data_IF_942416834476
#
_entry.id   IF_942416834476
#
_cell.length_a   1.000
_cell.length_b   1.000
_cell.length_c   1.000
_cell.angle_alpha   90.00
_cell.angle_beta   90.00
_cell.angle_gamma   90.00
#
_symmetry.space_group_name_H-M   'P 1'
#
loop_
_entity.id
_entity.type
_entity.pdbx_description
1 polymer ?
#
# COMPACT_ATOMS: atom_id res chain seq x y z
N UNK A 1 12.00 49.62 21.05
CA UNK A 1 11.53 49.56 22.25
C UNK A 1 11.91 49.68 23.88
N UNK A 2 12.02 50.04 24.27
CA UNK A 2 12.77 50.20 25.72
C UNK A 2 11.83 49.38 27.05
N UNK A 3 11.39 48.22 26.27
CA UNK A 3 9.99 47.30 27.44
C UNK A 3 11.33 46.86 28.13
N UNK A 4 10.91 46.74 29.78
CA UNK A 4 11.66 45.59 30.81
C UNK A 4 10.82 43.88 30.77
N UNK A 5 12.01 43.38 30.55
CA UNK A 5 11.19 41.53 30.04
C UNK A 5 11.71 41.03 31.27
N UNK A 6 10.70 41.01 32.35
CA UNK A 6 11.35 40.07 33.70
C UNK A 6 11.88 38.51 33.52
N UNK A 7 12.28 38.03 34.22
CA UNK A 7 12.78 36.33 34.29
C UNK A 7 13.35 36.15 32.73
N UNK A 8 14.29 36.88 32.20
CA UNK A 8 14.87 36.62 31.18
C UNK A 8 16.42 35.59 31.56
N UNK A 9 16.89 35.20 30.94
CA UNK A 9 18.33 34.22 30.96
C UNK A 9 19.12 34.44 30.04
N UNK A 10 20.38 34.53 30.00
CA UNK A 10 22.02 34.46 28.27
C UNK A 10 22.09 33.14 29.27
N UNK A 11 22.51 31.96 28.62
CA UNK A 11 23.46 30.87 28.83
C UNK A 11 24.47 31.15 28.39
N UNK A 12 25.32 31.35 28.61
CA UNK A 12 27.11 32.27 28.46
C UNK A 12 28.24 30.60 29.00
N UNK A 13 28.91 29.92 28.43
CA UNK A 13 29.75 29.54 28.86
C UNK A 13 30.95 30.34 29.12
N UNK A 14 31.30 30.28 30.40
CA UNK A 14 32.43 31.01 31.37
C UNK A 14 33.57 30.30 30.17
N UNK A 15 34.93 31.17 30.08
CA UNK A 15 36.22 30.73 29.92
C UNK A 15 36.60 29.51 30.43
N UNK A 16 37.24 28.51 29.54
CA UNK A 16 37.74 27.38 30.05
C UNK A 16 39.31 27.85 30.87
N UNK A 17 39.76 26.89 31.86
CA UNK A 17 41.05 27.17 32.59
C UNK A 17 42.22 26.54 31.60
N UNK A 18 41.97 25.70 30.61
CA UNK A 18 42.98 24.92 29.78
C UNK A 18 42.81 25.28 28.03
N UNK A 19 44.15 25.44 28.18
CA UNK A 19 44.49 25.70 26.47
C UNK A 19 43.90 25.15 25.40
N UNK A 20 43.99 23.71 25.39
CA UNK A 20 42.96 23.07 24.47
C UNK A 20 41.30 23.19 24.60
N UNK A 21 40.64 23.89 25.66
CA UNK A 21 39.06 24.25 25.41
C UNK A 21 39.20 25.93 25.08
N UNK A 22 40.28 26.22 25.03
CA UNK A 22 40.39 27.93 24.39
C UNK A 22 40.37 27.91 23.32
N UNK A 23 41.42 26.96 22.29
CA UNK A 23 41.52 26.78 21.12
C UNK A 23 39.88 26.61 20.34
N UNK A 24 39.64 25.58 21.21
CA UNK A 24 37.86 25.20 20.84
C UNK A 24 37.10 26.51 20.89
N UNK A 25 37.35 27.43 21.78
CA UNK A 25 36.17 28.58 21.94
C UNK A 25 36.37 29.20 21.08
N UNK A 26 37.71 29.76 20.46
CA UNK A 26 38.29 30.46 19.47
C UNK A 26 37.16 30.79 18.57
N UNK A 27 36.74 29.01 18.15
CA UNK A 27 36.00 28.95 16.95
C UNK A 27 34.79 28.49 17.31
N UNK A 28 33.92 28.53 17.99
CA UNK A 28 33.04 28.25 18.34
C UNK A 28 32.38 29.43 19.65
N UNK A 29 31.82 30.55 19.16
CA UNK A 29 31.73 31.94 19.98
C UNK A 29 30.72 31.17 21.33
N UNK A 30 30.77 31.25 22.64
CA UNK A 30 30.14 30.67 23.72
C UNK A 30 28.69 30.85 24.31
N UNK A 31 27.76 31.12 23.16
CA UNK A 31 26.52 31.37 23.80
C UNK A 31 25.93 30.14 23.25
N UNK A 32 25.16 29.28 24.58
CA UNK A 32 24.52 28.28 24.59
C UNK A 32 23.49 28.47 24.34
N UNK A 33 22.23 29.48 24.68
CA UNK A 33 20.75 29.37 24.58
C UNK A 33 20.75 30.52 25.52
N UNK A 34 19.23 30.89 25.05
CA UNK A 34 18.85 32.13 25.35
C UNK A 34 17.37 32.21 25.44
N UNK A 35 16.30 32.10 26.23
CA UNK A 35 14.90 32.60 26.47
C UNK A 35 14.05 34.19 25.75
N UNK A 36 14.87 35.04 25.45
CA UNK A 36 14.84 36.14 24.65
C UNK A 36 13.97 36.37 23.52
N UNK A 37 14.48 35.80 22.70
CA UNK A 37 14.58 36.11 21.40
C UNK A 37 12.92 35.61 20.86
N UNK A 38 12.38 34.32 21.61
CA UNK A 38 11.37 33.45 20.78
C UNK A 38 10.18 34.76 21.96
N UNK A 39 10.52 35.39 22.82
CA UNK A 39 9.36 36.50 23.78
C UNK A 39 9.10 37.75 23.10
N UNK A 40 10.57 38.22 22.51
CA UNK A 40 10.44 39.38 21.37
C UNK A 40 9.75 39.33 20.42
N UNK A 41 9.31 38.36 19.83
CA UNK A 41 8.94 37.43 18.54
C UNK A 41 7.24 37.63 19.22
N UNK A 42 7.02 36.66 20.30
CA UNK A 42 5.51 36.72 20.12
C UNK A 42 5.22 38.13 21.06
N UNK A 43 5.81 39.29 21.50
CA UNK A 43 5.05 40.49 21.94
C UNK A 43 5.47 41.47 20.24
N UNK A 44 6.13 41.31 19.61
CA UNK A 44 5.81 41.92 18.55
C UNK A 44 4.32 41.08 17.29
N UNK A 45 4.64 40.10 17.75
CA UNK A 45 3.51 39.47 16.62
C UNK A 45 1.85 40.13 17.86
N UNK A 46 1.73 40.21 18.71
CA UNK A 46 0.67 40.74 19.56
C UNK A 46 0.48 42.01 19.27
N UNK A 47 1.53 42.89 19.09
CA UNK A 47 1.60 44.24 19.07
C UNK A 47 0.93 44.59 17.62
N UNK A 48 1.93 43.72 16.16
CA UNK A 48 1.72 44.07 15.43
C UNK A 48 1.15 43.19 13.95
N UNK A 49 0.80 41.86 14.68
CA UNK A 49 0.27 40.64 13.95
C UNK A 49 1.34 40.03 12.98
N UNK A 50 0.83 38.87 12.53
CA UNK A 50 2.03 38.56 11.59
C UNK A 50 2.42 38.81 10.09
N UNK A 51 2.40 40.13 10.07
CA UNK A 51 3.10 41.05 9.29
C UNK A 51 4.12 41.92 10.18
N UNK A 52 4.64 41.58 11.25
CA UNK A 52 5.64 42.50 11.97
C UNK A 52 7.05 42.28 11.37
N UNK A 53 7.42 41.38 10.67
CA UNK A 53 8.55 41.70 10.24
C UNK A 53 8.75 42.85 9.30
N UNK A 54 7.45 43.03 8.76
CA UNK A 54 7.96 44.06 7.39
C UNK A 54 6.98 45.23 7.82
N UNK A 55 6.06 45.40 9.02
CA UNK A 55 5.74 46.77 9.71
C UNK A 55 7.00 47.23 10.88
N UNK A 56 7.97 46.66 11.06
CA UNK A 56 8.58 46.53 12.43
C UNK A 56 9.79 47.23 11.57
N UNK A 57 10.25 48.70 11.24
CA UNK A 57 11.15 49.22 10.64
C UNK A 57 12.97 48.51 11.33
N UNK A 58 13.13 48.76 12.31
CA UNK A 58 14.23 47.77 13.12
C UNK A 58 14.40 46.46 12.42
N UNK A 59 13.62 45.62 12.27
CA UNK A 59 13.53 44.25 11.89
C UNK A 59 13.46 44.33 10.51
N UNK A 60 12.84 44.70 9.86
CA UNK A 60 12.23 44.94 8.15
C UNK A 60 13.70 45.34 7.63
N UNK A 61 15.09 46.38 8.07
CA UNK A 61 15.83 46.81 7.31
C UNK A 61 17.11 46.17 7.94
N UNK A 62 16.94 45.01 8.70
CA UNK A 62 18.02 44.25 9.67
C UNK A 62 17.79 42.76 9.30
N UNK A 63 18.40 42.71 8.02
CA UNK A 63 18.67 41.17 7.51
C UNK A 63 19.06 39.89 8.52
N UNK A 64 19.44 40.26 9.32
CA UNK A 64 19.75 39.63 10.56
C UNK A 64 19.16 39.12 11.27
N UNK A 65 18.16 40.21 11.94
CA UNK A 65 17.00 40.02 12.82
C UNK A 65 16.04 38.87 12.51
N UNK A 66 15.89 39.29 11.33
CA UNK A 66 14.62 38.63 9.95
C UNK A 66 15.26 37.67 9.80
N UNK A 67 16.54 36.67 9.70
CA UNK A 67 17.05 35.85 9.52
C UNK A 67 16.44 35.00 10.77
N UNK A 68 16.85 35.33 11.68
CA UNK A 68 17.18 35.41 13.25
C UNK A 68 15.38 34.56 13.97
N UNK A 69 14.35 35.40 13.40
CA UNK A 69 13.07 35.43 13.65
C UNK A 69 12.45 34.71 13.04
N UNK A 70 12.91 34.19 11.62
CA UNK A 70 12.76 32.85 10.22
C UNK A 70 12.98 31.84 11.11
N UNK A 71 14.24 31.54 11.12
CA UNK A 71 15.00 30.37 12.21
C UNK A 71 13.79 30.19 13.22
N UNK A 72 13.71 30.96 13.95
CA UNK A 72 12.63 30.91 15.04
C UNK A 72 11.21 29.69 14.54
N UNK A 73 10.61 30.72 13.34
CA UNK A 73 9.58 29.92 12.99
C UNK A 73 9.83 28.72 12.10
N UNK A 74 10.75 28.20 11.83
CA UNK A 74 11.48 26.56 11.62
C UNK A 74 11.31 25.78 12.61
N UNK A 75 11.37 26.60 13.84
CA UNK A 75 11.67 25.60 15.07
C UNK A 75 10.08 25.79 15.79
N UNK A 76 9.54 26.63 15.66
CA UNK A 76 8.23 26.62 16.53
C UNK A 76 7.30 25.67 15.50
N UNK A 77 7.54 26.01 14.52
CA UNK A 77 6.97 24.49 13.31
C UNK A 77 7.54 23.23 13.43
N UNK A 78 7.97 23.19 14.52
CA UNK A 78 8.50 21.63 14.56
C UNK A 78 8.24 20.68 15.14
N UNK A 79 7.06 19.88 14.69
CA UNK A 79 5.93 18.85 15.49
C UNK A 79 6.93 17.71 15.69
N UNK A 80 8.50 17.83 15.67
CA UNK A 80 9.27 16.47 15.63
C UNK A 80 9.71 16.32 16.74
N UNK A 81 9.33 15.03 17.51
CA UNK A 81 8.97 14.70 18.60
C UNK A 81 10.36 13.77 19.09
N UNK A 82 11.14 13.60 17.85
CA UNK A 82 12.37 12.65 17.92
C UNK A 82 12.53 12.10 16.94
N UNK A 83 13.62 11.14 17.05
CA UNK A 83 14.18 9.91 15.39
C UNK A 83 13.43 8.42 15.97
N UNK A 84 13.77 8.25 14.98
CA UNK A 84 13.11 6.29 15.06
C UNK A 84 14.40 5.64 14.60
N UNK A 85 14.15 4.84 15.35
CA UNK A 85 15.97 3.55 15.59
C UNK A 85 15.12 2.71 15.14
N UNK A 86 16.16 1.39 14.51
CA UNK A 86 15.58 0.32 14.48
C UNK A 86 15.86 -0.94 15.85
N UNK A 87 14.58 -1.24 15.89
CA UNK A 87 14.43 -1.66 17.02
C UNK A 87 15.02 -3.84 17.05
N UNK A 88 16.36 -3.68 16.50
CA UNK A 88 16.75 -4.90 16.45
C UNK A 88 18.19 -5.13 17.10
N UNK A 89 18.70 -6.31 17.36
CA UNK A 89 19.72 -6.71 18.01
C UNK A 89 20.52 -7.23 17.26
N UNK A 90 20.51 -7.36 15.89
CA UNK A 90 21.24 -8.08 14.97
C UNK A 90 20.95 -7.15 13.45
N UNK A 91 22.18 -6.97 12.45
CA UNK A 91 21.95 -6.40 11.27
C UNK A 91 20.49 -7.34 10.82
N UNK A 92 19.48 -6.26 10.19
CA UNK A 92 18.29 -6.78 9.54
C UNK A 92 18.69 -6.06 7.88
N UNK A 93 18.02 -7.16 7.45
CA UNK A 93 18.48 -7.23 5.86
C UNK A 93 16.84 -6.78 5.12
N UNK A 94 17.47 -6.25 4.01
CA UNK A 94 15.95 -5.70 3.18
C UNK A 94 16.39 -5.87 1.89
N UNK A 95 15.72 -6.80 1.75
CA UNK A 95 15.73 -7.34 0.51
C UNK A 95 15.65 -6.17 -0.66
N UNK A 96 16.39 -6.36 -1.58
CA UNK A 96 16.58 -5.37 -3.12
C UNK A 96 14.88 -5.74 -3.62
N UNK A 97 14.55 -4.89 -4.53
CA UNK A 97 13.25 -4.33 -4.61
C UNK A 97 12.28 -4.61 -4.22
N UNK A 98 11.81 -4.66 -2.76
CA UNK A 98 10.83 -5.34 -1.58
C UNK A 98 10.57 -3.62 -0.93
N UNK A 99 9.17 -4.20 -0.49
CA UNK A 99 8.55 -2.87 0.88
C UNK A 99 8.64 -4.28 1.79
N UNK A 100 9.27 -3.59 2.98
CA UNK A 100 8.72 -4.45 4.35
C UNK A 100 8.84 -4.21 5.96
N UNK A 101 8.12 -4.18 6.37
CA UNK A 101 7.66 -3.69 7.44
C UNK A 101 8.71 -3.52 9.02
N UNK A 102 9.34 -2.77 9.28
CA UNK A 102 10.45 -2.85 10.23
C UNK A 102 9.61 -2.42 11.55
N UNK A 103 10.58 -2.70 12.63
CA UNK A 103 10.56 -2.57 13.97
C UNK A 103 10.80 -1.29 14.57
N UNK A 104 10.10 -0.32 14.81
CA UNK A 104 11.33 1.05 15.31
C UNK A 104 11.15 1.17 17.00
N UNK A 105 11.97 1.78 17.90
CA UNK A 105 12.27 2.63 18.56
C UNK A 105 12.36 4.09 18.53
N UNK A 106 11.31 5.16 19.25
CA UNK A 106 11.30 6.05 19.68
C UNK A 106 11.53 6.78 20.67
N UNK A 107 11.13 8.12 20.85
CA UNK A 107 11.35 8.60 22.53
C UNK A 107 10.21 8.00 23.05
N UNK A 108 10.44 7.53 24.11
CA UNK A 108 10.10 6.94 25.61
C UNK A 108 9.03 7.74 26.41
N UNK A 109 7.73 7.91 25.51
CA UNK A 109 6.99 8.73 26.55
C UNK A 109 5.85 8.31 27.81
N UNK A 110 6.14 8.83 28.51
CA UNK A 110 4.79 8.17 29.45
C UNK A 110 3.42 7.86 29.06
N UNK A 111 3.44 8.07 27.89
CA UNK A 111 1.65 8.09 27.15
C UNK A 111 1.80 7.32 26.24
N UNK A 112 0.39 6.92 25.30
CA UNK A 112 0.71 6.54 24.35
C UNK A 112 0.38 7.79 23.51
N UNK A 113 1.06 7.53 22.21
CA UNK A 113 0.90 8.92 21.22
C UNK A 113 1.23 8.77 19.86
N UNK A 114 0.29 9.80 18.92
CA UNK A 114 -0.01 9.17 17.63
C UNK A 114 0.66 9.99 17.06
N UNK A 115 1.35 9.38 15.99
CA UNK A 115 2.69 9.76 15.20
C UNK A 115 3.18 9.97 13.85
N UNK A 116 3.85 10.78 13.22
CA UNK A 116 4.34 10.20 11.84
C UNK A 116 5.48 10.02 11.67
N UNK A 117 5.72 8.46 10.84
CA UNK A 117 7.07 8.47 10.44
C UNK A 117 7.86 9.01 9.39
N UNK A 118 8.39 10.04 9.29
CA UNK A 118 9.06 10.73 7.81
C UNK A 118 10.62 10.34 7.56
N UNK A 119 10.83 10.55 6.39
CA UNK A 119 12.10 9.71 6.12
C UNK A 119 13.20 11.36 6.52
N UNK A 120 14.25 10.90 6.72
CA UNK A 120 15.71 11.80 7.25
C UNK A 120 15.36 12.74 5.88
N UNK A 121 15.99 13.79 6.23
CA UNK A 121 15.91 14.78 4.99
C UNK A 121 17.31 14.83 4.61
N UNK A 122 18.20 14.45 5.49
CA UNK A 122 19.86 14.69 5.22
C UNK A 122 20.14 13.63 6.14
N UNK A 123 20.26 12.06 5.59
CA UNK A 123 21.15 10.70 6.41
C UNK A 123 21.97 10.38 4.96
N UNK A 124 23.15 10.87 5.24
CA UNK A 124 24.14 10.53 4.97
C UNK A 124 24.60 9.07 4.82
N UNK A 125 24.32 8.39 5.82
CA UNK A 125 24.36 7.12 6.28
C UNK A 125 23.56 6.36 5.98
N UNK A 126 22.66 6.77 5.06
CA UNK A 126 21.51 5.39 4.84
C UNK A 126 21.95 5.41 3.08
N UNK A 127 21.74 4.65 2.58
CA UNK A 127 21.90 4.20 0.44
C UNK A 127 20.48 5.43 -0.02
N UNK A 128 20.95 5.71 -0.84
CA UNK A 128 19.72 6.66 -1.89
C UNK A 128 18.41 5.77 -2.34
N UNK A 129 18.85 4.76 -2.40
CA UNK A 129 17.68 3.47 -2.53
C UNK A 129 17.03 2.78 -1.55
N UNK A 130 17.04 3.50 -0.39
CA UNK A 130 17.03 3.18 1.22
C UNK A 130 15.48 4.22 1.21
N UNK A 131 14.13 4.07 1.40
CA UNK A 131 12.83 4.62 1.32
C UNK A 131 12.01 4.38 2.72
N UNK A 132 12.48 5.40 3.49
CA UNK A 132 11.17 5.24 4.39
C UNK A 132 9.89 5.79 3.92
N UNK A 133 8.49 4.78 3.99
CA UNK A 133 7.29 5.26 3.87
C UNK A 133 6.85 5.95 4.56
N UNK A 134 6.14 7.44 4.57
CA UNK A 134 5.35 8.28 5.63
C UNK A 134 4.08 7.00 6.06
N UNK A 135 4.59 6.80 7.74
CA UNK A 135 3.86 5.85 8.21
C UNK A 135 2.71 6.66 9.53
N UNK A 136 1.78 6.77 9.26
CA UNK A 136 1.21 7.18 10.92
C UNK A 136 1.13 6.18 11.68
N UNK A 137 1.64 6.32 12.70
CA UNK A 137 1.39 5.20 14.20
C UNK A 137 1.77 5.53 15.31
N UNK A 138 0.65 4.88 16.33
CA UNK A 138 0.18 4.94 17.73
C UNK A 138 1.65 4.61 18.33
N UNK A 139 2.40 5.17 18.93
CA UNK A 139 3.70 4.71 19.86
C UNK A 139 3.08 4.19 21.10
N UNK A 140 3.62 3.06 21.29
CA UNK A 140 3.32 2.02 22.89
C UNK A 140 4.96 2.10 23.42
N UNK A 141 5.30 2.83 24.55
CA UNK A 141 6.52 2.56 25.53
C UNK A 141 7.46 2.89 24.42
N UNK A 142 7.49 3.79 23.76
CA UNK A 142 8.32 4.18 22.37
C UNK A 142 8.90 3.03 21.71
N UNK A 143 8.03 2.33 21.31
CA UNK A 143 7.87 1.23 19.98
C UNK A 143 6.99 1.63 19.18
N UNK A 144 7.55 1.10 17.88
CA UNK A 144 6.25 1.47 16.73
C UNK A 144 6.87 0.79 15.88
N UNK A 145 5.72 0.35 14.71
CA UNK A 145 5.96 -0.35 13.35
C UNK A 145 6.30 0.58 12.57
N UNK A 146 6.76 0.78 11.03
CA UNK A 146 6.75 1.04 9.99
C UNK A 146 7.07 0.86 8.95
N UNK A 147 7.01 1.48 8.05
CA UNK A 147 7.08 0.60 6.31
C UNK A 147 8.17 1.24 5.52
N UNK A 148 9.34 0.37 5.37
CA UNK A 148 10.23 0.90 4.19
C UNK A 148 10.49 0.15 3.26
N UNK A 149 10.69 0.96 1.85
CA UNK A 149 11.35 0.42 0.59
C UNK A 149 12.53 -0.04 0.51
N UNK A 150 13.35 -1.03 -0.36
CA UNK A 150 14.46 -1.31 -0.83
C UNK A 150 13.98 -0.97 -2.60
N UNK A 151 14.32 0.39 -2.92
CA UNK A 151 13.84 0.29 -4.62
C UNK A 151 15.49 -0.14 -5.31
N UNK A 152 16.38 -0.31 -5.13
CA UNK A 152 17.88 -1.02 -5.36
C UNK A 152 17.93 -2.86 -5.55
N UNK A 153 18.91 -2.94 -6.70
CA UNK A 153 18.93 -3.92 -7.18
C UNK A 153 19.63 -4.94 -5.97
N UNK A 154 20.22 -4.65 -5.24
CA UNK A 154 20.80 -5.17 -4.27
C UNK A 154 20.25 -4.46 -2.49
N UNK A 155 20.27 -6.48 -1.81
CA UNK A 155 20.19 -6.02 -0.45
C UNK A 155 20.65 -5.19 0.43
N UNK A 156 20.20 -4.58 0.96
CA UNK A 156 19.87 -3.54 2.30
C UNK A 156 20.53 -4.26 3.74
N UNK A 157 21.43 -3.63 3.93
CA UNK A 157 22.05 -4.24 5.19
C UNK A 157 22.19 -2.73 6.51
N UNK A 158 20.95 -3.20 7.11
CA UNK A 158 21.07 -2.16 8.65
C UNK A 158 22.02 -2.61 9.66
N UNK A 159 22.10 -2.16 10.26
CA UNK A 159 22.97 -1.93 11.53
C UNK A 159 21.92 -2.26 12.59
N UNK A 160 21.90 -2.66 14.17
CA UNK A 160 21.32 -2.18 15.08
C UNK A 160 21.09 -1.15 15.44
N UNK A 161 19.82 -0.49 15.66
CA UNK A 161 19.33 0.80 16.22
C UNK A 161 20.20 2.06 15.20
N UNK A 162 20.17 1.57 14.11
CA UNK A 162 20.04 2.79 12.86
C UNK A 162 18.89 3.75 13.06
N UNK A 163 19.55 4.88 12.97
CA UNK A 163 18.70 6.21 12.73
C UNK A 163 18.02 5.85 10.67
N UNK A 164 16.62 5.92 10.86
CA UNK A 164 15.74 5.49 10.17
C UNK A 164 14.89 6.82 9.28
N UNK A 165 14.40 7.56 10.40
CA UNK A 165 13.33 8.05 10.05
C UNK A 165 13.23 9.35 11.28
N UNK A 166 11.99 10.30 11.22
CA UNK A 166 11.80 11.54 12.38
C UNK A 166 10.66 10.79 12.46
N UNK A 167 10.17 11.30 13.69
CA UNK A 167 8.50 10.85 14.29
C UNK A 167 8.26 12.63 14.56
N UNK A 168 7.54 12.77 13.47
CA UNK A 168 6.47 14.31 13.82
C UNK A 168 5.44 13.87 14.82
N UNK A 169 5.07 14.98 15.47
CA UNK A 169 3.22 14.46 16.08
C UNK A 169 2.52 14.74 15.15
N UNK A 170 1.60 13.61 15.26
CA UNK A 170 0.39 13.54 14.75
C UNK A 170 -1.00 14.01 15.59
N UNK A 171 -1.80 14.61 15.15
CA UNK A 171 -3.13 15.47 16.28
C UNK A 171 -4.32 14.31 15.68
N UNK A 172 -5.32 13.60 16.19
CA UNK A 172 -6.24 12.93 15.27
C UNK A 172 -7.57 13.63 15.95
N UNK A 173 -8.05 14.46 14.97
CA UNK A 173 -9.33 15.21 15.04
C UNK A 173 -10.66 13.93 14.49
N UNK A 174 -11.02 14.04 15.42
CA UNK A 174 -12.56 12.95 15.13
C UNK A 174 -13.58 14.25 14.91
N UNK A 175 -13.94 14.06 13.64
CA UNK A 175 -15.54 15.08 13.14
C UNK A 175 -16.13 13.84 13.50
N UNK A 176 -16.99 14.53 14.25
CA UNK A 176 -18.69 13.59 14.21
C UNK A 176 -19.40 13.59 13.52
N UNK A 177 -19.32 14.91 12.42
CA UNK A 177 -20.23 15.54 11.65
C UNK A 177 -19.64 16.24 10.37
N UNK A 178 -18.67 15.78 9.73
CA UNK A 178 -17.76 16.26 8.73
C UNK A 178 -18.07 14.83 7.57
N UNK A 179 -18.94 15.09 6.49
CA UNK A 179 -18.60 14.59 5.22
C UNK A 179 -17.38 14.97 4.61
N UNK A 180 -16.46 14.09 5.20
CA UNK A 180 -14.99 13.89 4.28
C UNK A 180 -15.43 12.87 3.17
N UNK A 181 -15.07 13.60 2.21
CA UNK A 181 -15.44 13.15 0.61
C UNK A 181 -14.13 12.90 0.09
N UNK A 182 -13.26 11.63 -0.38
CA UNK A 182 -12.38 11.57 -1.11
C UNK A 182 -12.82 11.36 -2.77
N UNK A 183 -12.75 12.61 -3.48
CA UNK A 183 -13.08 12.81 -4.67
C UNK A 183 -11.80 12.60 -5.60
N UNK A 184 -11.42 11.51 -5.75
CA UNK A 184 -10.79 11.04 -6.75
C UNK A 184 -10.65 11.31 -8.23
N UNK A 185 -10.06 12.12 -8.51
CA UNK A 185 -10.06 13.26 -10.28
C UNK A 185 -8.91 12.27 -10.87
N UNK A 186 -8.91 11.05 -10.85
CA UNK A 186 -8.01 10.35 -11.76
C UNK A 186 -7.01 9.63 -10.60
N UNK A 187 -5.41 10.21 -10.92
CA UNK A 187 -4.07 9.65 -9.83
C UNK A 187 -3.82 9.98 -8.98
N UNK A 188 -4.30 11.93 -8.53
CA UNK A 188 -4.69 12.13 -7.07
C UNK A 188 -5.65 11.69 -6.71
N UNK A 189 -5.46 11.41 -5.19
CA UNK A 189 -6.48 11.42 -4.07
C UNK A 189 -6.39 13.09 -3.38
N UNK A 190 -7.41 13.81 -4.29
CA UNK A 190 -7.54 14.86 -3.46
C UNK A 190 -8.33 14.86 -2.15
N UNK A 191 -8.10 15.30 -1.14
CA UNK A 191 -9.12 15.16 0.09
C UNK A 191 -9.67 16.45 0.15
N UNK A 192 -11.14 16.42 0.03
CA UNK A 192 -11.78 17.60 0.21
C UNK A 192 -12.44 17.58 2.01
N UNK A 193 -12.28 18.23 2.20
CA UNK A 193 -13.05 18.78 3.62
C UNK A 193 -13.98 19.71 3.87
N UNK A 194 -15.17 19.38 3.46
CA UNK A 194 -16.42 19.82 3.46
C UNK A 194 -16.68 20.64 4.74
N UNK A 195 -15.85 21.83 4.84
CA UNK A 195 -16.36 22.62 5.98
C UNK A 195 -17.73 22.87 5.98
N UNK A 196 -18.98 22.03 6.65
CA UNK A 196 -20.24 22.45 6.72
C UNK A 196 -20.87 23.78 7.06
N UNK A 197 -20.37 25.36 6.71
CA UNK A 197 -20.63 26.22 7.17
C UNK A 197 -21.72 26.41 6.35
N UNK A 198 -23.03 26.13 7.05
CA UNK A 198 -24.73 26.45 6.93
C UNK A 198 -24.22 27.03 5.81
N UNK A 199 -25.41 26.83 4.40
CA UNK A 199 -25.63 27.10 3.19
C UNK A 199 -26.92 26.35 2.61
N UNK A 200 -28.18 26.83 2.66
CA UNK A 200 -29.14 26.61 2.25
C UNK A 200 -29.17 25.71 0.76
N UNK A 201 -30.51 25.05 0.42
CA UNK A 201 -30.73 24.36 -1.00
C UNK A 201 -30.28 25.39 -2.02
N UNK A 202 -29.48 25.05 -3.35
CA UNK A 202 -29.52 25.37 -4.73
C UNK A 202 -28.71 24.24 -4.96
N UNK A 203 -29.33 23.73 -6.24
CA UNK A 203 -28.72 22.68 -7.08
C UNK A 203 -27.44 23.60 -7.91
N UNK A 204 -25.93 23.14 -7.79
CA UNK A 204 -24.82 23.49 -8.43
C UNK A 204 -24.41 22.35 -9.80
N UNK A 205 -24.69 23.13 -11.02
CA UNK A 205 -24.79 22.39 -11.90
C UNK A 205 -23.23 22.37 -12.55
N UNK A 206 -22.61 21.10 -12.16
CA UNK A 206 -21.28 20.73 -12.51
C UNK A 206 -20.61 20.60 -13.69
N UNK A 207 -21.45 21.34 -14.94
CA UNK A 207 -20.54 22.01 -15.80
C UNK A 207 -19.86 23.14 -16.39
N UNK A 208 -19.63 23.54 -14.88
CA UNK A 208 -18.81 25.33 -15.07
C UNK A 208 -17.52 25.24 -13.51
N UNK A 209 -16.70 23.75 -13.58
CA UNK A 209 -15.66 23.87 -12.54
C UNK A 209 -14.61 24.67 -13.79
N UNK A 210 -14.10 25.80 -13.96
CA UNK A 210 -13.03 26.07 -14.61
C UNK A 210 -11.54 25.58 -13.81
N UNK A 211 -10.70 25.23 -14.42
CA UNK A 211 -9.46 24.70 -13.98
C UNK A 211 -8.89 25.66 -12.99
N UNK A 212 -8.95 25.35 -11.85
CA UNK A 212 -8.12 26.23 -10.73
C UNK A 212 -6.70 25.35 -11.23
N UNK A 213 -5.60 25.97 -11.46
CA UNK A 213 -4.36 26.32 -11.87
C UNK A 213 -3.52 26.13 -9.89
N UNK A 214 -3.20 25.59 -9.46
CA UNK A 214 -2.66 25.15 -8.74
C UNK A 214 -1.13 25.44 -8.72
N UNK A 215 -0.17 26.57 -8.71
CA UNK A 215 0.88 27.18 -9.11
C UNK A 215 1.91 26.03 -7.81
N UNK A 216 2.71 25.01 -8.47
CA UNK A 216 3.82 24.79 -7.77
C UNK A 216 4.90 25.17 -7.63
N UNK A 217 5.10 25.97 -6.27
CA UNK A 217 6.14 26.15 -5.67
C UNK A 217 7.38 26.13 -5.63
N UNK A 218 8.15 26.46 -6.67
CA UNK A 218 9.81 26.03 -6.96
C UNK A 218 10.62 26.60 -6.72
N UNK A 219 10.54 27.88 -5.62
CA UNK A 219 11.01 28.62 -4.82
C UNK A 219 12.26 27.87 -4.40
N UNK A 220 12.11 26.92 -3.51
CA UNK A 220 13.11 26.43 -3.23
C UNK A 220 14.48 25.44 -3.69
N UNK A 221 14.43 25.75 -5.45
CA UNK A 221 14.81 24.53 -5.90
C UNK A 221 16.10 25.89 -6.86
N UNK A 222 17.24 25.74 -6.29
CA UNK A 222 18.41 26.88 -7.27
C UNK A 222 18.91 26.24 -8.35
N UNK A 223 17.04 26.80 -9.45
CA UNK A 223 17.31 26.60 -11.18
C UNK A 223 17.51 28.33 -11.27
N UNK A 224 18.18 27.56 -12.09
CA UNK A 224 18.37 28.89 -13.28
C UNK A 224 16.79 29.61 -14.20
N UNK A 225 16.86 30.25 -14.82
CA UNK A 225 15.38 30.76 -15.30
C UNK A 225 14.98 30.08 -16.66
N UNK A 226 16.42 29.67 -17.60
CA UNK A 226 16.51 28.68 -18.17
C UNK A 226 15.37 27.01 -18.02
N UNK A 227 15.99 26.77 -16.90
CA UNK A 227 15.74 25.34 -16.05
C UNK A 227 14.29 25.49 -15.87
N UNK A 228 14.03 26.64 -14.91
CA UNK A 228 12.39 27.18 -14.98
C UNK A 228 11.57 27.18 -15.77
N UNK A 229 12.07 27.71 -17.51
CA UNK A 229 11.10 27.39 -18.33
C UNK A 229 11.30 26.11 -19.04
N UNK A 230 12.21 25.37 -18.85
CA UNK A 230 11.92 24.12 -19.16
C UNK A 230 11.57 23.07 -18.19
N UNK A 231 11.29 23.48 -16.77
CA UNK A 231 10.08 22.57 -15.95
C UNK A 231 9.02 22.89 -16.01
N UNK A 232 8.50 24.12 -16.60
CA UNK A 232 7.07 24.46 -17.03
C UNK A 232 6.88 23.54 -18.45
N UNK A 233 7.79 23.47 -19.17
CA UNK A 233 7.77 22.94 -20.44
C UNK A 233 7.44 21.33 -20.93
N UNK A 234 8.48 20.97 -19.49
CA UNK A 234 8.33 19.09 -19.09
C UNK A 234 7.19 18.87 -19.22
N UNK A 235 6.35 17.67 -19.45
CA UNK A 235 5.14 16.80 -19.72
C UNK A 235 4.84 17.09 -18.29
N UNK A 236 3.54 17.64 -17.81
CA UNK A 236 2.73 17.37 -16.67
C UNK A 236 1.67 16.03 -16.57
N UNK A 237 3.28 14.95 -15.44
CA UNK A 237 2.86 13.91 -15.35
C UNK A 237 1.45 13.72 -14.54
N UNK A 238 0.29 14.36 -15.30
CA UNK A 238 -0.99 13.62 -14.34
C UNK A 238 -1.68 13.77 -15.53
N UNK A 239 -1.70 13.34 -17.14
CA UNK A 239 -3.23 12.96 -17.94
C UNK A 239 -3.62 11.86 -17.35
N UNK A 240 -4.49 12.24 -17.06
CA UNK A 240 -5.31 11.15 -16.09
C UNK A 240 -5.91 9.77 -17.44
N UNK A 241 -5.45 8.71 -16.90
CA UNK A 241 -5.36 7.32 -17.66
C UNK A 241 -7.08 6.76 -18.41
N UNK A 242 -7.10 6.61 -19.08
CA UNK A 242 -8.44 6.30 -19.18
C UNK A 242 -8.80 4.91 -19.36
N UNK A 243 -10.01 4.68 -18.81
CA UNK A 243 -10.12 3.25 -18.79
C UNK A 243 -10.81 2.80 -19.78
N UNK A 244 -9.65 1.80 -20.16
CA UNK A 244 -10.01 1.13 -22.08
C UNK A 244 -11.16 0.00 -22.03
N UNK A 245 -11.16 -1.05 -20.70
CA UNK A 245 -11.81 -1.95 -20.83
C UNK A 245 -12.36 -1.81 -19.37
N UNK A 246 -13.62 -2.66 -19.46
CA UNK A 246 -14.55 -3.34 -18.57
C UNK A 246 -14.21 -4.18 -17.67
N UNK A 247 -13.46 -4.41 -16.62
CA UNK A 247 -13.55 -5.86 -16.08
C UNK A 247 -14.42 -6.56 -15.28
N UNK A 248 -14.02 -8.02 -15.98
CA UNK A 248 -15.69 -9.23 -16.01
C UNK A 248 -14.67 -10.34 -15.63
N UNK A 249 -14.88 -10.71 -14.69
CA UNK A 249 -14.51 -12.16 -13.96
C UNK A 249 -15.67 -13.60 -14.08
N UNK A 250 -15.15 -14.28 -14.68
CA UNK A 250 -16.08 -15.51 -15.15
C UNK A 250 -14.92 -16.57 -13.82
N UNK A 251 -16.09 -16.75 -13.42
CA UNK A 251 -16.25 -18.08 -12.45
C UNK A 251 -17.18 -18.98 -11.33
N UNK A 252 -16.89 -19.61 -10.67
CA UNK A 252 -17.90 -20.31 -10.14
C UNK A 252 -18.45 -19.63 -8.58
N UNK A 253 -18.55 -20.35 -7.55
CA UNK A 253 -19.19 -19.80 -6.33
C UNK A 253 -17.86 -19.08 -5.86
N UNK A 254 -16.53 -19.08 -5.91
CA UNK A 254 -15.72 -18.57 -5.32
C UNK A 254 -16.15 -16.89 -5.25
N UNK A 255 -16.39 -16.75 -6.89
CA UNK A 255 -16.73 -15.22 -6.96
C UNK A 255 -17.69 -14.87 -6.93
N UNK A 256 -19.23 -15.53 -6.19
CA UNK A 256 -19.75 -15.13 -5.41
C UNK A 256 -19.41 -14.84 -3.88
N UNK A 257 -18.53 -15.34 -2.87
CA UNK A 257 -18.08 -15.47 -2.39
C UNK A 257 -17.08 -13.75 -1.93
N UNK A 258 -16.08 -13.99 -3.09
CA UNK A 258 -15.60 -12.66 -2.92
C UNK A 258 -16.19 -11.18 -3.51
N UNK A 259 -17.02 -11.53 -4.27
CA UNK A 259 -18.30 -10.13 -4.78
C UNK A 259 -18.81 -9.47 -3.30
N UNK A 260 -18.95 -10.16 -2.33
CA UNK A 260 -19.48 -9.75 -1.13
C UNK A 260 -18.91 -9.36 -0.20
N UNK A 261 -17.29 -9.02 -0.54
CA UNK A 261 -16.20 -8.62 0.47
C UNK A 261 -15.47 -7.15 -0.82
N UNK A 262 -16.18 -6.65 -1.85
CA UNK A 262 -15.63 -5.95 -1.89
C UNK A 262 -15.91 -4.73 -1.22
N UNK A 263 -15.03 -3.68 -0.66
CA UNK A 263 -15.06 -2.68 0.11
C UNK A 263 -15.14 -1.35 -0.86
N UNK A 264 -13.93 -1.55 -1.60
CA UNK A 264 -13.86 0.14 -2.22
C UNK A 264 -14.16 0.54 -3.47
N UNK A 265 -14.21 0.99 -4.22
CA UNK A 265 -15.00 1.59 -5.85
C UNK A 265 -14.18 0.62 -6.56
N UNK A 266 -12.76 0.49 -6.81
CA UNK A 266 -12.07 -0.37 -7.85
C UNK A 266 -12.79 -1.81 -7.96
N UNK A 267 -12.87 -2.59 -6.11
CA UNK A 267 -13.24 -3.67 -6.41
C UNK A 267 -14.92 -4.20 -6.86
N UNK A 268 -15.47 -2.95 -6.28
CA UNK A 268 -17.00 -2.89 -6.82
C UNK A 268 -16.84 -2.82 -8.59
N UNK A 269 -16.42 -1.91 -8.75
CA UNK A 269 -16.14 -1.99 -10.51
C UNK A 269 -15.99 -3.41 -11.60
N UNK A 270 -15.81 -4.57 -10.38
CA UNK A 270 -15.68 -5.43 -11.09
C UNK A 270 -16.57 -6.21 -11.37
N UNK A 271 -17.43 -6.63 -12.21
CA UNK A 271 -18.31 -7.06 -13.06
C UNK A 271 -18.30 -8.91 -12.72
N UNK A 272 -19.15 -9.50 -12.02
CA UNK A 272 -19.08 -11.17 -11.26
C UNK A 272 -19.65 -11.92 -12.22
N UNK A 273 -19.38 -12.70 -13.43
CA UNK A 273 -20.37 -13.54 -13.92
C UNK A 273 -20.19 -14.97 -12.90
N UNK A 274 -20.10 -15.04 -11.81
CA UNK A 274 -20.18 -15.90 -10.86
C UNK A 274 -21.87 -16.75 -10.55
N UNK A 275 -21.51 -18.20 -11.23
CA UNK A 275 -22.49 -19.03 -11.13
C UNK A 275 -22.05 -20.44 -10.14
N UNK A 276 -22.35 -20.62 -9.02
CA UNK A 276 -22.36 -21.79 -7.99
C UNK A 276 -22.42 -22.68 -8.49
N UNK A 277 -20.88 -24.16 -8.22
CA UNK A 277 -20.78 -25.29 -8.87
C UNK A 277 -20.72 -25.65 -10.19
N UNK A 278 -20.80 -24.71 -11.35
CA UNK A 278 -20.80 -24.64 -12.62
C UNK A 278 -19.01 -25.17 -12.96
N UNK A 279 -18.77 -26.05 -13.99
CA UNK A 279 -17.92 -26.27 -14.69
C UNK A 279 -17.15 -25.71 -15.59
N UNK A 280 -16.45 -25.89 -16.13
CA UNK A 280 -15.78 -25.36 -16.50
C UNK A 280 -16.52 -25.18 -18.51
N UNK A 281 -17.06 -26.57 -19.40
CA UNK A 281 -18.34 -26.21 -20.44
C UNK A 281 -19.54 -25.92 -19.90
N UNK A 282 -20.14 -25.48 -18.57
CA UNK A 282 -21.04 -24.69 -18.29
C UNK A 282 -21.01 -23.28 -18.54
N UNK A 283 -19.95 -22.96 -18.19
CA UNK A 283 -19.71 -21.83 -18.21
C UNK A 283 -19.24 -20.84 -20.28
N UNK A 284 -18.45 -22.07 -20.26
CA UNK A 284 -18.48 -21.70 -21.72
C UNK A 284 -19.58 -21.82 -22.73
N UNK A 285 -20.68 -23.00 -22.73
CA UNK A 285 -22.16 -22.57 -23.38
C UNK A 285 -22.55 -21.75 -22.69
N UNK A 286 -22.65 -20.95 -21.67
CA UNK A 286 -22.93 -19.78 -21.28
C UNK A 286 -22.71 -18.45 -22.09
N UNK A 287 -21.19 -18.41 -21.91
CA UNK A 287 -20.26 -17.07 -22.24
C UNK A 287 -20.77 -17.31 -23.79
N UNK A 288 -20.58 -18.36 -24.30
CA UNK A 288 -21.03 -18.45 -26.30
C UNK A 288 -22.33 -18.25 -26.60
N UNK A 289 -23.24 -18.42 -26.02
CA UNK A 289 -24.43 -17.62 -25.96
C UNK A 289 -24.89 -16.32 -25.47
N UNK A 290 -23.84 -15.57 -24.70
CA UNK A 290 -24.38 -14.47 -23.99
C UNK A 290 -23.04 -13.14 -24.35
N UNK A 291 -22.20 -14.00 -24.91
CA UNK A 291 -21.11 -12.40 -25.19
C UNK A 291 -20.91 -11.37 -25.75
N UNK A 292 -21.92 -12.21 -27.18
CA UNK A 292 -22.19 -10.84 -27.99
C UNK A 292 -23.08 -9.30 -27.48
N UNK A 293 -23.84 -10.44 -26.95
CA UNK A 293 -25.23 -9.14 -26.11
C UNK A 293 -24.32 -8.71 -25.10
N UNK A 294 -23.49 -9.20 -24.34
CA UNK A 294 -22.63 -8.74 -23.07
C UNK A 294 -21.38 -7.55 -23.35
N UNK A 295 -21.01 -7.93 -24.64
CA UNK A 295 -20.00 -6.55 -25.21
C UNK A 295 -20.42 -5.86 -25.50
N UNK A 296 -21.81 -5.69 -26.28
CA UNK A 296 -23.35 -4.55 -26.46
C UNK A 296 -23.11 -3.44 -25.68
N UNK A 297 -23.65 -4.15 -24.40
CA UNK A 297 -23.56 -3.79 -23.28
C UNK A 297 -22.76 -3.38 -22.03
N UNK A 298 -21.66 -3.96 -22.35
CA UNK A 298 -20.32 -3.34 -21.18
C UNK A 298 -19.17 -2.20 -22.28
N UNK A 299 -19.46 -2.52 -23.34
CA UNK A 299 -17.84 -2.18 -24.25
C UNK A 299 -16.93 -3.05 -24.41
N UNK A 300 -15.54 -2.44 -24.37
CA UNK A 300 -14.75 -3.20 -24.14
C UNK A 300 -14.19 -3.98 -23.02
N UNK A 301 -14.03 -5.45 -23.23
CA UNK A 301 -14.17 -6.03 -21.74
C UNK A 301 -12.76 -6.69 -21.30
N UNK A 302 -12.40 -6.43 -20.27
CA UNK A 302 -11.28 -7.59 -19.98
C UNK A 302 -11.91 -8.81 -19.60
N UNK A 303 -11.81 -9.98 -19.66
CA UNK A 303 -12.26 -11.07 -18.98
C UNK A 303 -11.51 -11.91 -18.29
N UNK A 304 -11.48 -12.25 -17.21
CA UNK A 304 -10.55 -12.69 -16.34
C UNK A 304 -11.24 -14.16 -15.78
N UNK A 305 -10.87 -15.15 -16.32
CA UNK A 305 -11.39 -16.56 -16.47
C UNK A 305 -10.79 -17.43 -15.02
N UNK A 306 -11.43 -17.49 -14.06
CA UNK A 306 -11.26 -18.36 -12.49
C UNK A 306 -12.25 -19.69 -12.59
N UNK A 307 -11.94 -20.27 -13.17
CA UNK A 307 -12.85 -21.73 -13.43
C UNK A 307 -11.55 -23.29 -13.34
N UNK A 308 -11.92 -24.05 -13.09
CA UNK A 308 -11.49 -25.50 -12.99
C UNK A 308 -12.02 -26.25 -11.63
N UNK A 309 -12.30 -24.96 -10.11
CA UNK A 309 -11.93 -26.25 -9.11
C UNK A 309 -13.00 -26.72 -8.83
N UNK A 310 -14.57 -26.58 -9.87
CA UNK A 310 -15.65 -27.85 -9.71
C UNK A 310 -15.17 -28.88 -11.06
N UNK A 311 -14.37 -28.56 -11.60
CA UNK A 311 -14.08 -29.55 -12.39
C UNK A 311 -13.04 -30.99 -11.89
N UNK A 312 -11.99 -29.71 -11.43
CA UNK A 312 -11.24 -31.00 -10.66
C UNK A 312 -12.01 -31.77 -9.60
N UNK A 313 -12.82 -31.43 -8.88
CA UNK A 313 -13.35 -32.66 -7.80
C UNK A 313 -15.26 -32.69 -8.55
N UNK A 314 -15.51 -33.72 -8.00
CA UNK A 314 -17.26 -34.39 -7.82
C UNK A 314 -17.86 -34.45 -6.67
N UNK A 315 -19.18 -34.06 -6.82
CA UNK A 315 -19.74 -33.17 -6.00
C UNK A 315 -20.80 -34.59 -5.36
N UNK A 316 -20.60 -35.67 -4.80
CA UNK A 316 -21.83 -36.88 -4.18
C UNK A 316 -22.67 -36.36 -2.85
N UNK A 317 -23.96 -35.85 -3.17
CA UNK A 317 -25.10 -35.40 -1.97
C UNK A 317 -24.19 -34.06 -1.65
N UNK A 318 -23.49 -34.28 -0.06
CA UNK A 318 -22.86 -33.19 0.46
C UNK A 318 -21.51 -32.69 0.11
N UNK A 319 -20.65 -33.94 -0.03
CA UNK A 319 -19.44 -34.24 -0.13
C UNK A 319 -18.73 -34.19 -1.40
N UNK A 320 -17.15 -33.95 -1.36
CA UNK A 320 -16.93 -34.01 -2.85
C UNK A 320 -15.85 -34.94 -2.47
N UNK A 321 -15.45 -35.32 -3.92
CA UNK A 321 -14.01 -36.31 -4.33
C UNK A 321 -13.38 -35.68 -5.53
N UNK A 322 -12.08 -36.13 -5.86
CA UNK A 322 -11.20 -35.45 -6.94
C UNK A 322 -12.11 -36.39 -8.11
N UNK A 323 -12.42 -35.92 -9.16
CA UNK A 323 -12.75 -35.98 -10.39
C UNK A 323 -12.08 -37.31 -11.11
N UNK A 324 -10.82 -37.58 -11.37
CA UNK A 324 -10.06 -38.72 -11.81
C UNK A 324 -8.85 -38.43 -11.12
N UNK A 325 -8.34 -39.65 -10.38
CA UNK A 325 -7.43 -39.69 -9.43
C UNK A 325 -6.18 -39.87 -9.76
N UNK A 326 -6.41 -40.61 -11.61
CA UNK A 326 -5.61 -40.59 -11.98
C UNK A 326 -5.38 -39.93 -13.42
N UNK A 327 -3.78 -39.61 -13.46
CA UNK A 327 -3.47 -38.92 -15.81
C UNK A 327 -4.19 -37.76 -14.66
N UNK A 328 -3.88 -36.89 -15.87
CA UNK A 328 -4.49 -35.68 -16.47
C UNK A 328 -5.67 -35.14 -17.46
N UNK A 329 -6.53 -36.10 -17.79
CA UNK A 329 -7.47 -36.04 -18.25
C UNK A 329 -8.54 -35.14 -18.19
N UNK A 330 -9.05 -34.51 -17.04
CA UNK A 330 -9.63 -33.60 -16.38
C UNK A 330 -8.86 -32.01 -16.49
N UNK A 331 -7.54 -32.47 -16.44
CA UNK A 331 -6.68 -31.36 -16.64
C UNK A 331 -6.75 -30.98 -18.32
N UNK A 332 -6.31 -31.85 -19.05
CA UNK A 332 -6.25 -31.68 -20.07
C UNK A 332 -8.62 -31.31 -20.91
N UNK A 333 -8.78 -31.76 -20.17
CA UNK A 333 -10.44 -31.24 -20.14
C UNK A 333 -10.64 -29.66 -20.14
N UNK A 334 -10.51 -29.42 -18.84
CA UNK A 334 -10.11 -28.12 -18.46
C UNK A 334 -9.52 -27.32 -19.90
N UNK A 335 -7.98 -27.42 -20.09
CA UNK A 335 -7.42 -26.84 -21.01
C UNK A 335 -8.38 -26.59 -22.48
N UNK A 336 -9.36 -27.73 -22.81
CA UNK A 336 -9.91 -27.81 -24.07
C UNK A 336 -10.79 -26.45 -23.84
N UNK A 337 -11.46 -26.13 -22.95
CA UNK A 337 -12.45 -25.17 -22.87
C UNK A 337 -11.49 -23.65 -23.13
N UNK A 338 -10.57 -23.37 -22.33
CA UNK A 338 -9.79 -22.38 -21.77
C UNK A 338 -9.20 -22.48 -23.38
N UNK A 339 -8.72 -23.04 -24.39
CA UNK A 339 -8.57 -22.98 -25.74
C UNK A 339 -9.77 -22.36 -26.44
N UNK A 340 -10.78 -22.98 -26.24
CA UNK A 340 -12.11 -22.56 -26.50
C UNK A 340 -12.85 -21.28 -26.22
N UNK A 341 -12.43 -20.75 -24.96
CA UNK A 341 -12.48 -19.31 -24.61
C UNK A 341 -11.66 -18.44 -25.33
N UNK A 342 -10.11 -18.55 -25.70
CA UNK A 342 -9.35 -18.01 -25.98
C UNK A 342 -10.21 -17.68 -27.61
N UNK A 343 -10.31 -18.85 -28.59
CA UNK A 343 -11.01 -18.36 -29.78
C UNK A 343 -11.97 -17.77 -29.99
N UNK A 344 -12.81 -17.95 -28.92
CA UNK A 344 -14.27 -16.86 -29.02
C UNK A 344 -14.17 -15.64 -28.72
N UNK A 345 -13.12 -15.44 -27.68
CA UNK A 345 -12.36 -13.75 -27.49
C UNK A 345 -12.18 -13.42 -28.26
N UNK A 346 -11.04 -14.17 -29.18
CA UNK A 346 -10.16 -13.62 -29.96
C UNK A 346 -11.27 -13.19 -31.59
N UNK A 347 -12.25 -13.23 -31.51
CA UNK A 347 -13.45 -13.23 -32.23
C UNK A 347 -13.90 -11.53 -32.00
N UNK A 348 -12.96 -11.02 -30.93
CA UNK A 348 -13.77 -9.73 -30.28
C UNK A 348 -12.76 -8.96 -29.87
N UNK A 349 -11.79 -8.43 -31.05
CA UNK A 349 -10.46 -8.01 -31.58
C UNK A 349 -10.35 -6.78 -29.97
N UNK A 350 -11.53 -5.80 -29.31
CA UNK A 350 -11.47 -5.19 -28.54
C UNK A 350 -11.79 -5.65 -27.21
N UNK A 351 -11.97 -7.14 -26.57
CA UNK A 351 -11.86 -7.80 -25.53
C UNK A 351 -10.51 -8.75 -25.65
N UNK A 352 -10.32 -8.64 -24.49
CA UNK A 352 -9.03 -9.54 -24.03
C UNK A 352 -9.50 -10.49 -22.79
N UNK A 353 -8.41 -11.62 -23.16
CA UNK A 353 -8.72 -12.98 -21.79
C UNK A 353 -7.46 -13.10 -20.96
N UNK A 354 -7.70 -13.00 -19.74
CA UNK A 354 -6.51 -13.80 -18.79
C UNK A 354 -7.23 -14.91 -17.89
N UNK A 355 -6.33 -16.28 -17.43
CA UNK A 355 -6.38 -16.87 -16.88
C UNK A 355 -6.23 -16.55 -15.35
N UNK A 356 -6.92 -16.98 -14.25
CA UNK A 356 -6.52 -16.70 -13.05
C UNK A 356 -6.25 -18.16 -12.47
N UNK A 357 -5.30 -18.14 -11.72
CA UNK A 357 -4.87 -19.28 -11.23
C UNK A 357 -5.48 -19.75 -10.04
N UNK A 358 -5.44 -21.34 -9.69
CA UNK A 358 -6.14 -22.01 -9.10
C UNK A 358 -5.88 -21.44 -7.63
N UNK A 359 -6.04 -21.43 -6.42
CA UNK A 359 -5.75 -21.87 -5.55
C UNK A 359 -5.56 -22.52 -4.99
N UNK A 360 -5.02 -23.46 -4.09
CA UNK A 360 -5.17 -24.87 -3.67
C UNK A 360 -6.34 -24.82 -2.45
N UNK A 361 -6.92 -26.09 -2.41
CA UNK A 361 -7.98 -26.08 -1.70
C UNK A 361 -7.51 -27.54 -1.05
N UNK A 362 -8.66 -27.80 0.14
CA UNK A 362 -8.76 -29.45 0.74
C UNK A 362 -10.09 -29.96 0.52
N UNK A 363 -10.16 -31.30 -0.17
CA UNK A 363 -11.32 -32.12 0.22
C UNK A 363 -11.57 -32.31 1.04
N UNK A 364 -9.91 -32.89 2.09
CA UNK A 364 -10.12 -33.74 3.39
C UNK A 364 -10.98 -32.19 4.52
N UNK A 365 -10.32 -31.16 4.45
CA UNK A 365 -11.42 -30.25 4.91
C UNK A 365 -12.38 -30.19 4.91
N UNK A 366 -12.99 -30.06 3.83
CA UNK A 366 -14.20 -29.82 3.17
C UNK A 366 -15.10 -30.71 3.75
N UNK A 367 -14.63 -31.84 3.17
CA UNK A 367 -15.49 -33.44 3.73
C UNK A 367 -15.63 -33.52 5.55
N UNK A 368 -14.62 -33.15 6.27
CA UNK A 368 -14.41 -32.59 7.84
C UNK A 368 -15.44 -31.81 8.18
N UNK A 369 -15.82 -30.27 7.39
CA UNK A 369 -16.72 -29.38 7.54
C UNK A 369 -18.06 -30.16 7.30
N UNK A 370 -18.54 -30.96 6.37
CA UNK A 370 -19.57 -31.92 6.34
C UNK A 370 -19.96 -32.89 6.84
N UNK A 371 -18.82 -33.08 7.84
CA UNK A 371 -19.32 -34.57 9.31
C UNK A 371 -19.19 -35.96 8.60
N UNK A 372 -17.87 -35.77 7.78
CA UNK A 372 -17.93 -37.29 6.88
C UNK A 372 -17.54 -38.27 8.07
N UNK A 373 -17.41 -39.63 7.76
CA UNK A 373 -17.32 -40.40 8.92
C UNK A 373 -15.94 -41.10 8.56
N UNK A 374 -15.91 -41.49 7.27
CA UNK A 374 -14.07 -41.63 7.16
C UNK A 374 -13.29 -40.49 6.06
N UNK A 375 -12.78 -40.30 6.65
CA UNK A 375 -12.02 -38.91 6.52
C UNK A 375 -10.16 -39.12 6.00
N UNK A 376 -9.85 -40.24 6.25
CA UNK A 376 -8.47 -40.70 5.99
C UNK A 376 -8.61 -40.98 4.40
N UNK A 377 -9.63 -41.56 3.61
CA UNK A 377 -9.81 -41.72 2.20
C UNK A 377 -9.37 -40.55 1.87
N UNK A 378 -9.26 -39.15 2.09
CA UNK A 378 -9.50 -38.05 1.71
C UNK A 378 -8.07 -37.38 1.92
N UNK A 379 -6.84 -37.71 2.23
CA UNK A 379 -5.63 -37.83 2.15
C UNK A 379 -5.16 -37.48 0.92
N UNK A 380 -4.85 -39.04 0.50
CA UNK A 380 -4.03 -39.27 -0.87
C UNK A 380 -4.75 -38.45 -1.83
N UNK A 381 -6.52 -38.64 -1.70
CA UNK A 381 -7.11 -37.29 -2.83
C UNK A 381 -6.68 -35.51 -2.90
N UNK A 382 -5.98 -35.02 -1.78
CA UNK A 382 -5.54 -33.86 -1.22
C UNK A 382 -3.98 -33.75 -2.14
N UNK A 383 -3.27 -34.89 -2.16
CA UNK A 383 -2.46 -35.13 -2.50
C UNK A 383 -1.79 -34.70 -3.76
N UNK A 384 -2.96 -35.96 -4.92
CA UNK A 384 -3.51 -35.82 -6.35
C UNK A 384 -4.06 -34.45 -6.64
N UNK A 385 -4.94 -33.83 -5.83
CA UNK A 385 -5.59 -32.47 -5.80
C UNK A 385 -4.49 -31.99 -6.22
N UNK A 386 -3.57 -31.54 -5.17
CA UNK A 386 -2.36 -30.64 -5.27
C UNK A 386 -2.02 -30.41 -6.19
N UNK A 387 -1.46 -32.04 -6.70
CA UNK A 387 -0.04 -32.19 -7.64
C UNK A 387 -1.20 -31.29 -9.50
N UNK A 388 -2.57 -31.97 -9.27
CA UNK A 388 -3.38 -31.36 -10.59
C UNK A 388 -3.63 -29.48 -10.72
N UNK A 389 -3.88 -29.08 -9.48
CA UNK A 389 -3.43 -27.63 -9.26
C UNK A 389 -2.55 -26.87 -9.75
N UNK A 390 -1.54 -27.70 -9.42
CA UNK A 390 -0.21 -26.99 -9.56
C UNK A 390 0.44 -27.19 -11.18
N UNK A 391 0.23 -28.14 -12.06
CA UNK A 391 -0.05 -28.67 -13.34
C UNK A 391 -0.45 -27.77 -14.12
N UNK A 392 -2.22 -27.27 -14.08
CA UNK A 392 -3.07 -27.13 -14.21
C UNK A 392 -2.98 -25.34 -14.02
N UNK A 393 -2.39 -24.73 -12.77
CA UNK A 393 -1.74 -23.23 -12.75
C UNK A 393 -0.39 -23.39 -13.70
N UNK A 394 0.85 -24.21 -13.91
CA UNK A 394 1.46 -24.15 -15.03
C UNK A 394 1.03 -24.05 -16.41
N UNK A 395 0.29 -24.46 -16.61
CA UNK A 395 -0.50 -24.18 -18.20
C UNK A 395 -1.50 -22.94 -18.37
N UNK A 396 -2.41 -22.34 -17.26
CA UNK A 396 -2.45 -21.10 -17.00
C UNK A 396 -1.39 -19.90 -17.33
N UNK A 397 -0.50 -20.36 -16.42
CA UNK A 397 0.95 -19.30 -16.60
C UNK A 397 1.36 -19.08 -18.34
N UNK A 398 1.23 -20.26 -18.87
CA UNK A 398 2.03 -20.23 -20.23
C UNK A 398 0.81 -19.89 -21.25
N UNK A 399 -0.31 -20.30 -21.34
CA UNK A 399 -1.02 -19.25 -21.58
C UNK A 399 -1.16 -18.00 -21.53
N UNK A 400 -1.42 -17.48 -20.42
CA UNK A 400 -1.24 -16.40 -20.17
C UNK A 400 0.12 -15.63 -20.50
N UNK A 401 1.12 -15.86 -20.66
CA UNK A 401 2.44 -15.62 -21.46
C UNK A 401 2.17 -15.04 -22.25
N UNK A 402 1.33 -16.18 -23.55
CA UNK A 402 1.27 -16.18 -24.96
C UNK A 402 0.56 -15.27 -25.42
N UNK A 403 -0.52 -14.74 -24.06
CA UNK A 403 -1.08 -13.00 -24.60
C UNK A 403 -0.47 -12.21 -23.70
N UNK A 404 0.97 -12.39 -23.53
CA UNK A 404 1.67 -10.79 -22.49
C UNK A 404 0.78 -10.29 -21.56
N UNK A 405 0.39 -11.30 -20.64
CA UNK A 405 -0.97 -11.38 -19.53
C UNK A 405 0.15 -11.87 -18.24
N UNK A 406 -0.42 -11.91 -17.07
CA UNK A 406 -0.14 -12.58 -16.27
C UNK A 406 -1.11 -12.67 -15.10
N UNK A 407 -1.16 -14.13 -13.72
CA UNK A 407 -2.15 -14.34 -13.03
C UNK A 407 -1.24 -13.95 -11.44
N UNK A 408 -2.13 -13.10 -10.89
CA UNK A 408 -1.93 -13.45 -9.31
C UNK A 408 -1.68 -14.98 -9.00
N UNK A 409 -0.80 -14.92 -8.22
CA UNK A 409 -0.80 -16.39 -7.46
C UNK A 409 -1.52 -16.46 -6.17
N UNK A 410 -2.96 -17.08 -5.78
CA UNK A 410 -3.58 -17.28 -4.70
C UNK A 410 -2.59 -18.06 -3.88
N UNK A 411 -2.43 -19.61 -4.60
CA UNK A 411 -1.94 -20.52 -3.50
C UNK A 411 -0.77 -20.00 -2.76
N UNK A 412 -0.41 -18.90 -2.66
CA UNK A 412 0.84 -18.15 -2.20
C UNK A 412 0.55 -17.82 -0.61
N UNK A 413 -0.89 -17.16 -0.67
CA UNK A 413 -1.22 -17.18 0.30
C UNK A 413 -1.91 -17.78 1.39
N UNK A 414 -1.88 -18.92 1.07
CA UNK A 414 -1.98 -20.02 2.31
C UNK A 414 -0.52 -21.23 2.72
N UNK A 415 0.54 -20.45 2.02
CA UNK A 415 1.84 -20.74 2.32
C UNK A 415 2.20 -20.56 3.76
N UNK A 416 2.70 -21.17 4.49
CA UNK A 416 3.59 -20.85 5.63
C UNK A 416 4.46 -21.51 5.58
N UNK A 417 5.67 -21.08 6.36
CA UNK A 417 6.91 -21.78 7.27
C UNK A 417 6.98 -22.10 8.04
N UNK A 418 7.19 -24.15 8.58
CA UNK A 418 7.48 -24.18 9.47
C UNK A 418 8.96 -24.80 9.51
N UNK A 419 9.75 -24.11 10.60
CA UNK A 419 10.91 -24.97 11.06
C UNK A 419 10.77 -25.67 11.44
N UNK A 420 11.28 -27.08 11.10
CA UNK A 420 11.66 -28.29 12.27
C UNK A 420 13.27 -28.59 12.14
N UNK A 421 12.93 -28.20 13.50
CA UNK A 421 14.74 -28.62 13.83
C UNK A 421 14.53 -30.12 14.07
N UNK A 422 15.29 -31.09 12.76
CA UNK A 422 15.60 -32.19 12.94
C UNK A 422 16.72 -32.28 14.35
N UNK A 423 16.97 -33.29 15.33
CA UNK A 423 17.42 -33.29 16.15
C UNK A 423 19.23 -34.04 15.94
N UNK A 424 19.55 -33.67 16.41
CA UNK A 424 21.52 -33.83 15.86
C UNK A 424 21.66 -33.42 14.48
N UNK A 425 23.11 -32.58 14.43
CA UNK A 425 23.13 -32.32 13.66
C UNK A 425 23.06 -31.68 11.80
N UNK A 426 22.26 -32.35 11.94
CA UNK A 426 21.32 -32.18 9.99
C UNK A 426 20.97 -30.46 10.06
N UNK A 427 20.84 -29.90 8.63
CA UNK A 427 20.61 -28.73 8.49
C UNK A 427 19.39 -28.59 8.64
N UNK A 428 18.62 -27.60 9.09
CA UNK A 428 17.06 -27.60 9.36
C UNK A 428 16.28 -27.37 8.44
N UNK A 429 15.20 -28.28 7.90
CA UNK A 429 14.79 -28.49 6.66
C UNK A 429 13.44 -27.50 6.77
N UNK A 430 13.24 -26.43 5.83
CA UNK A 430 12.10 -25.66 5.98
C UNK A 430 10.89 -26.36 4.82
N UNK A 431 10.04 -26.77 5.57
CA UNK A 431 8.76 -27.50 4.88
C UNK A 431 7.99 -26.34 4.70
N UNK A 432 7.30 -26.20 3.14
CA UNK A 432 6.53 -24.88 3.10
C UNK A 432 5.13 -26.26 3.24
N UNK A 433 4.11 -26.05 4.30
CA UNK A 433 2.86 -26.29 4.89
C UNK A 433 1.97 -25.42 4.57
N UNK A 434 0.40 -25.49 3.57
CA UNK A 434 -0.64 -25.23 3.57
C UNK A 434 -1.31 -24.66 4.57
N UNK A 435 -2.21 -23.83 4.82
CA UNK A 435 -2.93 -23.23 5.92
C UNK A 435 -3.96 -23.09 5.78
N UNK A 436 -4.99 -24.33 5.54
CA UNK A 436 -6.28 -24.74 4.94
C UNK A 436 -7.23 -24.09 5.64
N UNK A 437 -6.88 -23.75 7.21
CA UNK A 437 -7.74 -22.79 7.88
C UNK A 437 -8.11 -21.41 7.52
N UNK A 438 -7.32 -21.04 6.74
CA UNK A 438 -7.45 -19.76 5.94
C UNK A 438 -9.34 -20.23 4.90
N UNK A 439 -9.27 -20.86 4.71
CA UNK A 439 -10.83 -21.93 4.31
C UNK A 439 -11.53 -22.11 5.17
N UNK A 440 -12.53 -21.57 4.59
CA UNK A 440 -13.97 -21.46 5.67
C UNK A 440 -14.35 -23.32 5.76
N UNK A 441 -14.30 -23.65 4.79
CA UNK A 441 -14.74 -24.93 4.36
C UNK A 441 -13.72 -25.90 3.27
N UNK A 442 -12.63 -25.56 3.95
CA UNK A 442 -11.77 -26.31 2.47
C UNK A 442 -11.40 -25.68 1.52
N UNK A 443 -12.09 -24.61 0.55
CA UNK A 443 -12.69 -24.53 -0.05
C UNK A 443 -12.56 -22.75 -0.66
N UNK A 444 -13.71 -22.69 -0.33
CA UNK A 444 -14.26 -20.60 -0.18
C UNK A 444 -13.14 -20.18 0.64
N UNK A 445 -12.60 -18.77 0.94
CA UNK A 445 -11.67 -18.22 1.50
C UNK A 445 -12.65 -17.57 2.89
N UNK A 446 -11.91 -17.18 4.07
CA UNK A 446 -12.29 -16.56 5.01
C UNK A 446 -12.46 -15.23 4.85
N UNK A 447 -13.07 -14.54 5.61
CA UNK A 447 -12.91 -13.16 5.45
C UNK A 447 -11.81 -12.20 4.96
N UNK A 448 -11.10 -12.60 5.94
CA UNK A 448 -9.34 -12.01 5.74
C UNK A 448 -9.19 -11.86 4.27
N UNK A 449 -8.68 -13.42 3.71
CA UNK A 449 -8.46 -13.89 2.61
C UNK A 449 -8.93 -13.91 1.74
N UNK A 450 -10.11 -13.65 1.36
CA UNK A 450 -11.40 -13.10 0.45
C UNK A 450 -11.01 -11.58 0.30
N UNK A 451 -10.90 -10.45 1.43
CA UNK A 451 -10.50 -9.42 1.14
C UNK A 451 -9.10 -9.07 -0.04
N UNK A 452 -8.28 -10.14 0.88
CA UNK A 452 -6.71 -10.20 -0.05
C UNK A 452 -7.14 -10.39 -1.37
N UNK A 453 -7.75 -11.39 -1.76
CA UNK A 453 -8.12 -11.87 -3.23
C UNK A 453 -8.87 -11.15 -4.20
N UNK A 454 -10.04 -10.57 -3.17
CA UNK A 454 -10.35 -9.55 -4.02
C UNK A 454 -9.50 -8.00 -4.33
N UNK A 455 -8.92 -7.68 -3.38
CA UNK A 455 -7.52 -6.79 -3.66
C UNK A 455 -6.74 -7.30 -4.59
N UNK A 456 -6.21 -8.43 -4.86
CA UNK A 456 -5.27 -8.82 -5.63
C UNK A 456 -5.78 -8.81 -7.34
N UNK A 457 -7.12 -9.06 -7.37
CA UNK A 457 -7.51 -8.89 -8.67
C UNK A 457 -8.18 -7.72 -9.23
N UNK A 458 -8.25 -6.81 -8.47
CA UNK A 458 -8.94 -5.23 -8.04
C UNK A 458 -7.02 -4.81 -8.90
N UNK A 459 -6.43 -4.93 -8.41
CA UNK A 459 -4.89 -4.18 -8.43
C UNK A 459 -4.36 -4.94 -10.06
N UNK A 460 -4.50 -5.99 -10.27
CA UNK A 460 -4.19 -6.60 -12.00
C UNK A 460 -5.39 -6.02 -12.70
N UNK A 461 -6.37 -5.49 -12.34
CA UNK A 461 -7.31 -5.05 -13.81
C UNK A 461 -6.92 -4.07 -13.66
N UNK A 462 -6.54 -3.12 -12.25
CA UNK A 462 -5.67 -1.36 -12.91
C UNK A 462 -4.82 -1.81 -14.24
N UNK A 463 -3.72 -2.26 -13.71
CA UNK A 463 -2.82 -2.47 -14.47
C UNK A 463 -3.54 -2.69 -16.08
N UNK A 464 -4.23 -3.68 -16.07
CA UNK A 464 -5.07 -4.19 -17.34
C UNK A 464 -5.52 -3.43 -18.47
N UNK A 465 -6.70 -2.69 -17.72
CA UNK A 465 -7.73 -2.09 -17.86
C UNK A 465 -7.63 -0.60 -17.90
N UNK A 466 -6.44 -0.14 -17.56
CA UNK A 466 -6.60 1.58 -17.70
C UNK A 466 -5.09 1.94 -18.56
N UNK A 467 -4.58 2.60 -19.86
CA UNK A 467 -3.88 3.28 -20.37
C UNK A 467 -3.81 4.59 -19.97
#
# INVERSE_FOLDING_TARGET
>A
MGQRLPNRGVLIVKDPIDSYTRMRKENVPGLLGMNVISLCKKLLQEDYGNQYSEQVTEIAENFKLRELFKACDKNEHCNTIGFVKLCSNSPVRIPANSVIILNGTGPNLPRLYDAVVEPLHTSGHLPSTFIVVHTFVTVRNGRLTFRVANIGDDDIWLAPRTRVGILLKGDVENHDKGHVEFIRTGHTEEIYIHDIAYCAETDVNLSKIEDFEMPVDISHLSTTSKQRDEIKTLPRIQQGRKKTHTPVVLTDSKGNWLKRKAEHKSERDIIWWAKSSDKSKHRFDWLEANLVHEIQRLGNIRLYVWLGTCDLTTKNKKFISITSPHGDETIDYILSYYRKIVKLIQNHPNSKVTFLEIPLYSIYEYNKQKNHTDLDQFTEQDIELNRQIYKLNQDIREINRAANCHSPSFTSDLIYKTTVKKGGNRRAENKKKHNFQLLVDGIHPTNLLAKTWVRKIAEKYKEDCWT
#
